data_IF_033068228035
#
_entry.id   IF_033068228035
#
_cell.length_a   1.000
_cell.length_b   1.000
_cell.length_c   1.000
_cell.angle_alpha   90.00
_cell.angle_beta   90.00
_cell.angle_gamma   90.00
#
_symmetry.space_group_name_H-M   'P 1'
#
loop_
_entity.id
_entity.type
_entity.pdbx_description
1 polymer ?
#
# COMPACT_ATOMS: atom_id res chain seq x y z
N UNK A 1 23.18 13.84 -15.66
CA UNK A 1 23.07 14.75 -14.21
C UNK A 1 22.12 15.90 -14.45
N UNK A 2 21.38 16.60 -13.68
CA UNK A 2 20.92 17.60 -14.06
C UNK A 2 21.39 18.58 -12.89
N UNK A 3 21.95 19.81 -13.39
CA UNK A 3 22.23 20.56 -12.99
C UNK A 3 21.35 21.76 -12.62
N UNK A 4 20.93 21.73 -11.27
CA UNK A 4 19.92 22.66 -10.70
C UNK A 4 20.53 24.05 -10.29
N UNK A 5 20.10 25.07 -10.12
CA UNK A 5 20.82 26.13 -10.00
C UNK A 5 20.79 26.54 -8.06
N UNK A 6 20.52 25.44 -7.39
CA UNK A 6 20.53 25.66 -6.23
C UNK A 6 20.90 24.16 -5.64
N UNK A 7 21.68 24.42 -4.45
CA UNK A 7 22.08 23.25 -3.68
C UNK A 7 21.27 21.73 -3.98
N UNK A 8 20.81 20.52 -4.55
CA UNK A 8 20.08 19.96 -4.36
C UNK A 8 20.39 18.75 -2.97
N UNK A 9 19.96 17.99 -2.47
CA UNK A 9 20.36 17.08 -1.54
C UNK A 9 21.23 15.73 -2.24
N UNK A 10 21.96 14.63 -1.77
CA UNK A 10 21.95 13.85 -2.85
C UNK A 10 20.94 12.17 -2.45
N UNK A 11 20.22 12.58 -3.67
CA UNK A 11 19.22 11.06 -3.20
C UNK A 11 20.48 9.81 -3.34
N UNK A 12 20.47 9.03 -2.74
CA UNK A 12 21.07 7.72 -2.94
C UNK A 12 19.57 6.75 -2.45
N UNK A 13 19.85 5.51 -3.58
CA UNK A 13 19.25 4.20 -3.81
C UNK A 13 18.99 3.78 -2.53
N UNK A 14 17.85 3.37 -1.49
CA UNK A 14 17.45 2.24 -1.27
C UNK A 14 18.84 1.07 -1.45
N UNK A 15 19.21 0.49 -0.02
CA UNK A 15 19.95 -0.64 -0.17
C UNK A 15 19.38 -1.54 0.86
N UNK A 16 19.54 -3.20 0.21
CA UNK A 16 18.92 -4.13 0.94
C UNK A 16 19.67 -5.16 0.94
N UNK A 17 19.89 -6.19 2.25
CA UNK A 17 20.32 -7.37 2.41
C UNK A 17 20.26 -8.08 1.14
N UNK A 18 21.04 -8.71 1.05
CA UNK A 18 20.95 -10.10 -0.02
C UNK A 18 20.33 -11.54 1.03
N UNK A 19 18.96 -10.64 1.20
CA UNK A 19 17.44 -11.57 1.63
C UNK A 19 16.41 -12.16 0.16
N UNK A 20 15.86 -13.30 0.55
CA UNK A 20 14.89 -13.51 -0.64
C UNK A 20 13.97 -14.09 -0.11
N UNK A 21 12.75 -13.83 0.14
CA UNK A 21 11.33 -14.37 0.60
C UNK A 21 10.23 -14.30 -0.94
N UNK A 22 10.28 -15.84 -0.77
CA UNK A 22 9.07 -15.39 -1.99
C UNK A 22 8.36 -15.66 -1.08
N UNK A 23 6.53 -15.11 -1.81
CA UNK A 23 4.94 -15.50 -0.67
C UNK A 23 4.71 -16.45 -0.79
N UNK A 24 5.19 -17.66 -1.69
CA UNK A 24 5.19 -18.95 -1.81
C UNK A 24 5.44 -20.10 -0.63
N UNK A 25 6.73 -19.34 0.11
CA UNK A 25 7.43 -19.65 1.00
C UNK A 25 6.49 -19.49 2.62
N UNK A 26 5.86 -18.28 2.17
CA UNK A 26 4.94 -18.20 3.20
C UNK A 26 3.30 -18.55 3.24
N UNK A 27 2.90 -19.49 2.29
CA UNK A 27 2.10 -19.81 2.01
C UNK A 27 0.75 -19.64 0.76
N UNK A 28 1.40 -18.37 0.27
CA UNK A 28 0.73 -17.37 -1.04
C UNK A 28 0.60 -19.08 -1.83
N UNK A 29 -1.18 -19.31 -2.24
CA UNK A 29 -1.45 -19.77 -3.57
C UNK A 29 -2.00 -19.23 -4.73
N UNK A 30 -2.03 -19.52 -5.84
CA UNK A 30 -2.80 -19.25 -7.00
C UNK A 30 -4.61 -19.27 -6.89
N UNK A 31 -5.14 -18.38 -7.49
CA UNK A 31 -6.74 -18.46 -6.73
C UNK A 31 -7.28 -18.06 -5.90
N UNK A 32 -6.18 -18.07 -4.63
CA UNK A 32 -6.76 -17.61 -3.26
C UNK A 32 -6.15 -16.14 -2.95
N UNK A 33 -6.90 -15.50 -2.08
CA UNK A 33 -6.54 -14.54 -1.63
C UNK A 33 -5.16 -14.48 -0.72
N UNK A 34 -4.08 -13.50 -0.92
CA UNK A 34 -2.58 -13.85 -0.87
C UNK A 34 -1.91 -12.87 0.21
N UNK A 35 -3.03 -11.67 0.76
CA UNK A 35 -2.59 -10.46 1.08
C UNK A 35 -2.06 -11.20 2.75
N UNK A 36 -2.45 -11.95 3.46
CA UNK A 36 -1.81 -12.47 5.11
C UNK A 36 -0.56 -13.04 4.41
N UNK A 37 -0.43 -14.02 2.97
CA UNK A 37 1.13 -14.72 3.22
C UNK A 37 2.24 -13.20 2.54
N UNK A 38 1.25 -12.23 1.78
CA UNK A 38 2.57 -11.47 1.37
C UNK A 38 3.15 -11.00 2.75
N UNK A 39 1.78 -10.23 3.35
CA UNK A 39 2.43 -9.50 4.60
C UNK A 39 3.05 -10.22 5.74
N UNK A 40 2.99 -11.24 5.82
CA UNK A 40 4.20 -12.20 6.44
C UNK A 40 5.23 -12.66 6.22
N UNK A 41 5.49 -12.59 4.40
CA UNK A 41 7.18 -12.25 3.85
C UNK A 41 7.67 -10.72 4.44
N UNK A 42 6.60 -9.52 4.31
CA UNK A 42 7.45 -8.17 4.41
C UNK A 42 7.54 -8.45 5.93
N UNK A 43 6.96 -8.60 6.87
CA UNK A 43 6.69 -8.99 8.15
C UNK A 43 8.25 -9.82 8.50
N UNK A 44 8.19 -10.71 8.07
CA UNK A 44 9.32 -11.61 8.38
C UNK A 44 10.63 -11.20 8.00
N UNK A 45 10.67 -10.59 6.62
CA UNK A 45 11.69 -10.12 5.93
C UNK A 45 12.41 -8.96 6.98
N UNK A 46 11.43 -8.03 7.07
CA UNK A 46 11.77 -6.60 7.80
C UNK A 46 12.93 -7.11 9.12
N UNK A 47 11.71 -7.93 10.08
CA UNK A 47 12.08 -8.42 11.44
C UNK A 47 13.31 -8.66 11.55
N UNK A 48 13.82 -9.76 10.31
CA UNK A 48 14.93 -9.91 10.46
C UNK A 48 15.85 -9.22 9.63
N UNK A 49 15.96 -8.42 9.75
CA UNK A 49 17.00 -6.87 9.41
C UNK A 49 16.65 -6.45 8.28
N UNK A 50 15.57 -6.75 7.36
CA UNK A 50 15.69 -6.58 5.65
C UNK A 50 15.82 -6.99 4.26
N UNK A 51 15.48 -7.12 3.39
CA UNK A 51 15.70 -7.68 1.59
C UNK A 51 14.77 -7.87 1.14
N UNK A 52 14.61 -8.53 0.22
CA UNK A 52 13.67 -8.48 -0.57
C UNK A 52 12.28 -9.60 -0.65
N UNK A 53 10.89 -9.40 -1.12
CA UNK A 53 10.06 -9.93 -0.73
C UNK A 53 9.62 -10.46 -2.27
N UNK A 54 9.58 -11.69 -2.76
CA UNK A 54 9.41 -11.42 -4.16
C UNK A 54 8.05 -12.18 -4.51
N UNK A 55 7.62 -12.00 -5.49
CA UNK A 55 6.08 -11.70 -5.78
C UNK A 55 6.49 -12.41 -7.47
N UNK A 56 5.98 -13.88 -7.14
CA UNK A 56 6.64 -15.02 -8.81
C UNK A 56 5.66 -14.48 -9.66
N UNK A 57 5.69 -14.61 -11.33
CA UNK A 57 4.88 -14.68 -12.33
C UNK A 57 3.80 -15.30 -11.97
N UNK A 58 2.76 -14.71 -12.14
CA UNK A 58 1.35 -15.60 -12.01
C UNK A 58 0.55 -14.23 -11.56
N UNK A 59 -0.86 -15.07 -11.74
CA UNK A 59 -2.52 -13.86 -11.22
C UNK A 59 -2.02 -14.24 -9.46
N UNK A 60 -2.52 -12.59 -8.77
CA UNK A 60 -2.39 -12.84 -6.81
C UNK A 60 -3.66 -12.00 -7.01
N UNK A 61 -3.84 -12.48 -5.75
CA UNK A 61 -5.31 -11.86 -5.46
C UNK A 61 -4.63 -10.76 -4.09
N UNK A 62 -4.85 -9.88 -3.66
CA UNK A 62 -4.99 -9.24 -2.53
C UNK A 62 -5.53 -8.17 -2.20
N UNK A 63 -6.08 -7.44 -0.95
CA UNK A 63 -5.92 -6.35 -0.56
C UNK A 63 -5.18 -6.13 -0.13
N UNK A 64 -5.25 -4.81 0.62
CA UNK A 64 -3.88 -3.48 1.21
C UNK A 64 -2.76 -4.48 1.20
N UNK A 65 -2.00 -4.35 0.82
CA UNK A 65 -0.42 -4.69 1.16
C UNK A 65 0.16 -3.23 2.34
N UNK A 66 1.03 -3.66 3.48
CA UNK A 66 1.34 -2.68 4.35
C UNK A 66 3.24 -3.22 3.87
N UNK A 67 3.81 -2.35 3.00
CA UNK A 67 5.17 -2.01 3.64
C UNK A 67 6.21 -1.81 4.75
N UNK A 68 7.12 -2.39 5.33
CA UNK A 68 7.87 -2.16 6.49
C UNK A 68 8.88 -1.71 6.16
N UNK A 69 9.86 -1.13 7.13
CA UNK A 69 11.01 -0.89 6.82
C UNK A 69 11.72 -2.08 6.05
N UNK A 70 12.92 -1.69 5.66
CA UNK A 70 14.28 -2.48 5.14
C UNK A 70 13.45 -3.50 3.65
N UNK A 71 12.39 -3.40 3.59
CA UNK A 71 12.06 -4.22 2.43
C UNK A 71 11.91 -3.91 0.73
N UNK A 72 11.97 -4.13 0.61
CA UNK A 72 12.18 -4.46 -1.31
C UNK A 72 10.50 -5.46 -1.86
N UNK A 73 9.64 -4.83 -2.16
CA UNK A 73 8.72 -5.68 -2.52
C UNK A 73 8.72 -5.59 -4.36
N UNK A 74 9.34 -6.74 -4.18
CA UNK A 74 9.47 -6.90 -6.07
C UNK A 74 9.16 -7.78 -6.59
N UNK A 75 8.25 -7.10 -7.90
CA UNK A 75 7.53 -8.20 -8.98
C UNK A 75 7.75 -8.83 -9.85
N UNK A 76 7.93 -9.98 -9.73
CA UNK A 76 8.84 -10.45 -11.07
C UNK A 76 8.47 -10.35 -12.58
N UNK A 77 8.67 -10.38 -13.61
CA UNK A 77 8.31 -10.26 -15.02
C UNK A 77 7.38 -11.13 -15.09
N UNK A 78 5.98 -11.16 -15.56
CA UNK A 78 4.53 -11.69 -15.60
C UNK A 78 3.54 -11.99 -14.30
N UNK A 79 4.00 -11.24 -12.84
CA UNK A 79 3.58 -10.97 -11.81
C UNK A 79 2.54 -10.29 -12.28
N UNK A 80 1.36 -10.47 -11.92
CA UNK A 80 -0.14 -9.31 -11.57
C UNK A 80 -0.61 -9.26 -10.20
N UNK A 81 -0.82 -8.62 -9.52
CA UNK A 81 -1.40 -8.42 -8.61
C UNK A 81 -2.53 -7.64 -8.72
N UNK A 82 -3.55 -8.44 -8.13
CA UNK A 82 -4.95 -8.13 -8.51
C UNK A 82 -5.83 -7.59 -7.16
N UNK A 83 -5.86 -6.26 -7.06
CA UNK A 83 -6.10 -5.87 -5.93
C UNK A 83 -7.73 -6.18 -5.58
N UNK A 84 -8.30 -6.37 -4.35
CA UNK A 84 -9.73 -6.89 -4.15
C UNK A 84 -10.69 -5.12 -4.30
N UNK A 85 -11.74 -5.36 -4.84
CA UNK A 85 -13.06 -4.48 -4.50
C UNK A 85 -13.84 -4.07 -3.33
N UNK A 86 -13.13 -5.98 -2.73
CA UNK A 86 -14.06 -5.79 -1.13
C UNK A 86 -13.80 -4.55 0.01
N UNK A 87 -14.21 -4.06 0.80
CA UNK A 87 -13.47 -3.20 1.80
C UNK A 87 -13.15 -3.92 2.91
N UNK A 88 -14.00 -5.22 3.18
CA UNK A 88 -13.26 -5.60 4.45
C UNK A 88 -12.22 -6.41 4.30
N UNK A 89 -11.34 -5.93 2.66
CA UNK A 89 -9.87 -6.91 2.50
C UNK A 89 -8.73 -5.33 3.09
N UNK A 90 -9.03 -4.44 3.68
CA UNK A 90 -8.51 -3.09 3.67
C UNK A 90 -9.26 -2.39 5.45
N UNK A 91 -9.15 -3.58 5.59
CA UNK A 91 -9.62 -2.85 7.47
C UNK A 91 -8.75 -4.13 8.16
N UNK A 92 -8.39 -3.47 9.44
CA UNK A 92 -8.74 -2.07 9.60
C UNK A 92 -8.24 -0.84 9.08
N UNK A 93 -9.25 0.20 9.09
CA UNK A 93 -9.19 1.44 8.68
C UNK A 93 -7.74 1.84 8.87
N UNK A 94 -6.85 2.84 8.13
CA UNK A 94 -5.30 3.40 8.71
C UNK A 94 -5.66 4.89 8.22
N UNK A 95 -4.78 5.74 9.12
CA UNK A 95 -4.32 7.09 8.27
C UNK A 95 -4.01 6.97 7.44
N UNK A 96 -4.27 7.79 6.43
CA UNK A 96 -4.43 8.30 5.18
C UNK A 96 -4.67 9.69 5.24
N UNK A 97 -4.35 10.17 3.76
CA UNK A 97 -4.81 11.38 3.75
C UNK A 97 -5.71 11.66 2.34
N UNK A 98 -6.87 12.25 2.41
CA UNK A 98 -7.49 12.84 0.95
C UNK A 98 -7.93 14.13 0.40
N UNK A 99 -7.95 14.32 -0.27
CA UNK A 99 -7.77 16.17 -0.65
C UNK A 99 -6.75 16.91 0.28
N UNK A 100 -5.85 16.59 1.05
CA UNK A 100 -4.62 17.10 2.11
C UNK A 100 -5.32 16.81 3.61
N UNK A 101 -6.36 16.36 3.47
CA UNK A 101 -7.58 16.33 4.98
C UNK A 101 -6.57 15.23 5.43
N UNK A 102 -6.47 14.69 6.37
CA UNK A 102 -6.09 13.55 7.60
C UNK A 102 -7.34 13.16 7.64
N UNK A 103 -7.59 11.30 7.24
CA UNK A 103 -8.88 11.01 7.36
C UNK A 103 -8.21 9.79 8.06
N UNK A 104 -9.37 8.59 9.02
CA UNK A 104 -9.03 7.30 8.89
C UNK A 104 -10.05 6.54 8.03
N UNK A 105 -9.47 5.90 7.03
CA UNK A 105 -9.63 5.19 5.97
C UNK A 105 -8.91 4.42 5.03
N UNK A 106 -9.55 3.47 4.00
CA UNK A 106 -9.03 2.43 3.41
C UNK A 106 -7.48 2.29 2.81
N UNK A 107 -6.88 3.63 2.50
CA UNK A 107 -5.23 3.95 2.64
C UNK A 107 -4.75 3.68 0.80
N UNK A 108 -4.32 3.23 0.94
CA UNK A 108 -3.80 2.52 -0.32
C UNK A 108 -3.80 1.20 -0.62
N UNK A 109 -3.61 0.94 -2.01
CA UNK A 109 -3.33 -0.78 -2.51
C UNK A 109 -2.29 -1.20 -1.73
N UNK A 110 -0.99 -0.79 -1.89
CA UNK A 110 0.40 -0.66 -1.54
C UNK A 110 0.27 0.72 -0.54
N UNK A 111 0.21 0.36 0.69
CA UNK A 111 0.89 1.66 2.45
C UNK A 111 2.12 1.41 2.33
N UNK A 112 2.39 2.61 2.97
CA UNK A 112 3.41 2.42 4.22
C UNK A 112 3.54 3.69 4.82
N UNK A 113 2.96 3.62 6.22
CA UNK A 113 3.02 4.80 7.26
C UNK A 113 4.37 5.13 8.27
N UNK A 114 5.09 5.76 8.27
CA UNK A 114 6.38 5.81 9.42
C UNK A 114 7.70 5.07 8.86
N UNK A 115 7.64 4.33 7.82
CA UNK A 115 8.74 3.45 7.30
C UNK A 115 9.77 4.16 6.59
N UNK A 116 11.28 3.33 6.76
CA UNK A 116 12.37 4.16 5.91
C UNK A 116 12.67 2.89 4.82
N UNK A 117 13.96 3.28 4.06
CA UNK A 117 14.53 2.33 3.27
C UNK A 117 13.54 1.34 2.86
N UNK A 118 12.56 1.43 1.83
CA UNK A 118 11.54 0.60 1.32
C UNK A 118 11.25 0.61 -0.06
N UNK A 119 11.41 0.10 -0.69
CA UNK A 119 10.81 -0.24 -2.47
C UNK A 119 9.95 -1.09 -2.79
N UNK A 120 9.21 -0.74 -4.07
CA UNK A 120 8.78 -1.41 -5.07
C UNK A 120 9.28 -1.57 -6.49
N UNK A 121 9.64 -2.73 -6.56
CA UNK A 121 10.10 -2.63 -7.74
C UNK A 121 9.74 -4.43 -8.78
N UNK A 122 10.31 -3.94 -9.63
CA UNK A 122 10.36 -5.05 -10.73
C UNK A 122 9.39 -4.72 -11.97
N UNK A 123 9.36 -5.95 -12.95
CA UNK A 123 8.80 -5.75 -14.22
C UNK A 123 6.81 -6.03 -14.30
N UNK A 124 6.44 -6.71 -12.80
CA UNK A 124 4.99 -7.12 -12.57
C UNK A 124 4.27 -5.69 -12.89
N UNK A 125 3.07 -6.24 -12.67
CA UNK A 125 1.76 -4.93 -12.94
C UNK A 125 0.86 -5.22 -11.16
N UNK A 126 0.41 -3.98 -10.94
CA UNK A 126 -0.29 -3.74 -9.97
C UNK A 126 -1.78 -3.51 -10.48
N UNK A 127 -2.94 -4.12 -10.12
CA UNK A 127 -4.20 -4.33 -11.00
C UNK A 127 -5.74 -3.14 -9.94
N UNK A 128 -5.37 -2.88 -9.97
CA UNK A 128 -6.58 -1.75 -9.32
C UNK A 128 -8.31 -2.46 -9.92
N UNK A 129 -9.04 -2.77 -8.54
CA UNK A 129 -10.16 -3.34 -8.88
C UNK A 129 -10.79 -2.83 -10.12
N UNK A 130 -12.15 -2.98 -10.61
CA UNK A 130 -13.16 -2.32 -11.46
C UNK A 130 -13.61 -1.42 -10.57
N UNK A 131 -14.66 -0.07 -11.74
CA UNK A 131 -15.62 0.42 -11.01
C UNK A 131 -16.68 0.08 -10.30
N UNK A 132 -17.32 -1.09 -10.85
CA UNK A 132 -18.55 -1.81 -10.39
C UNK A 132 -18.66 -2.01 -9.10
N UNK A 133 -16.87 -2.47 -7.86
CA UNK A 133 -16.57 -2.66 -7.30
C UNK A 133 -17.32 -2.27 -5.95
N UNK A 134 -17.13 -3.12 -4.61
CA UNK A 134 -18.23 -2.10 -3.54
C UNK A 134 -17.56 -1.32 -3.03
N UNK A 135 -16.30 -0.57 -3.21
CA UNK A 135 -15.62 0.33 -2.71
C UNK A 135 -16.09 0.99 -3.62
N UNK A 136 -16.07 1.19 -4.68
CA UNK A 136 -16.44 2.10 -5.87
C UNK A 136 -17.81 2.64 -5.93
N UNK A 137 -19.05 1.99 -5.27
CA UNK A 137 -20.33 1.87 -4.60
C UNK A 137 -20.85 2.68 -3.89
N UNK A 138 -19.75 2.60 -2.71
CA UNK A 138 -19.40 2.91 -1.14
C UNK A 138 -18.81 4.81 -0.89
N UNK A 139 -18.60 5.29 -1.92
CA UNK A 139 -17.29 6.13 -1.92
C UNK A 139 -18.04 6.94 -1.51
N UNK A 140 -17.30 8.14 -0.53
CA UNK A 140 -17.81 9.35 -0.17
C UNK A 140 -17.85 10.21 -1.49
N UNK A 141 -18.98 11.60 -1.47
CA UNK A 141 -19.50 11.45 -2.67
C UNK A 141 -19.34 13.37 -2.20
N UNK A 142 -19.08 13.64 -0.47
CA UNK A 142 -19.28 14.54 -0.05
C UNK A 142 -18.22 15.22 -0.08
N UNK A 143 -17.82 17.09 0.03
CA UNK A 143 -17.01 17.05 -0.20
C UNK A 143 -15.93 17.45 0.84
N UNK A 144 -14.93 16.97 1.05
CA UNK A 144 -13.47 17.09 2.18
C UNK A 144 -14.03 17.93 3.02
N UNK A 145 -14.57 19.10 2.63
CA UNK A 145 -14.71 20.39 3.85
C UNK A 145 -15.82 20.34 4.33
N UNK A 146 -16.97 19.32 4.06
CA UNK A 146 -18.34 19.37 4.68
C UNK A 146 -17.56 18.12 5.50
N UNK A 147 -16.90 17.29 5.38
CA UNK A 147 -16.88 16.04 6.08
C UNK A 147 -16.03 16.43 7.71
N UNK A 148 -14.94 17.42 6.94
CA UNK A 148 -14.38 18.42 8.10
C UNK A 148 -14.72 18.98 9.25
N UNK A 149 -16.06 19.72 8.84
CA UNK A 149 -17.08 20.77 9.29
C UNK A 149 -17.90 19.55 10.06
N UNK A 150 -18.25 18.03 9.80
CA UNK A 150 -18.94 17.18 10.00
C UNK A 150 -18.08 16.26 11.72
N UNK A 151 -16.94 16.15 11.39
CA UNK A 151 -16.20 15.50 12.17
C UNK A 151 -14.71 16.47 12.31
N UNK A 152 -14.36 17.75 13.03
CA UNK A 152 -13.34 18.66 13.64
C UNK A 152 -11.66 17.78 14.04
N UNK A 153 -12.22 16.47 14.77
CA UNK A 153 -11.34 15.87 15.50
C UNK A 153 -10.81 14.88 14.35
N UNK A 154 -9.76 14.93 13.49
CA UNK A 154 -9.09 13.64 12.99
C UNK A 154 -9.24 11.86 13.43
N UNK A 155 -9.76 11.98 14.95
CA UNK A 155 -9.76 10.61 15.37
C UNK A 155 -11.09 10.57 15.32
N UNK A 156 -11.82 10.88 15.08
CA UNK A 156 -13.37 10.99 14.59
C UNK A 156 -13.76 11.08 13.17
N UNK A 157 -12.46 11.22 12.63
CA UNK A 157 -13.05 11.00 10.67
C UNK A 157 -12.41 9.72 10.28
N UNK A 158 -13.33 8.62 10.48
CA UNK A 158 -13.52 7.12 10.42
C UNK A 158 -14.48 6.94 9.52
N UNK A 159 -14.18 6.60 8.12
CA UNK A 159 -14.62 6.17 6.86
C UNK A 159 -13.90 5.21 6.54
N UNK A 160 -14.79 3.65 6.98
CA UNK A 160 -14.94 2.42 7.36
C UNK A 160 -15.61 1.39 6.72
N UNK A 161 -16.69 2.08 6.05
CA UNK A 161 -17.72 1.21 5.23
C UNK A 161 -18.69 0.70 6.64
N UNK A 162 -18.61 0.98 7.77
CA UNK A 162 -19.32 0.25 8.47
C UNK A 162 -20.95 1.17 9.07
N UNK A 163 -21.59 0.54 9.31
CA UNK A 163 -22.53 0.96 10.44
C UNK A 163 -23.27 2.48 8.99
N UNK A 164 -23.37 2.20 7.55
CA UNK A 164 -23.74 3.54 7.06
C UNK A 164 -22.75 4.37 6.30
N UNK A 165 -21.44 4.25 6.86
CA UNK A 165 -20.72 5.46 6.22
C UNK A 165 -20.02 4.67 4.87
N UNK A 166 -19.45 6.17 3.98
CA UNK A 166 -18.28 6.13 3.27
C UNK A 166 -17.31 5.17 3.41
N UNK A 167 -16.59 5.17 2.58
CA UNK A 167 -15.17 5.13 2.52
C UNK A 167 -14.61 6.23 1.14
N UNK A 168 -13.36 6.81 1.64
CA UNK A 168 -12.54 7.25 0.91
C UNK A 168 -11.83 5.73 -0.35
N UNK A 169 -11.74 6.29 -1.58
CA UNK A 169 -11.27 5.66 -2.36
C UNK A 169 -9.31 5.34 -1.89
N UNK A 170 -8.72 3.76 -1.87
CA UNK A 170 -7.60 3.82 -1.71
C UNK A 170 -6.86 4.17 -3.04
N UNK A 171 -5.74 5.01 -2.58
CA UNK A 171 -4.49 5.74 -2.92
C UNK A 171 -3.70 4.09 -4.44
N UNK A 172 -2.86 4.59 -4.62
CA UNK A 172 -2.54 3.11 -5.88
C UNK A 172 -1.44 2.69 -4.70
N UNK A 173 -0.98 3.47 -4.58
CA UNK A 173 0.70 3.75 -3.39
C UNK A 173 0.96 4.66 -2.50
N UNK A 174 1.00 4.45 -1.48
CA UNK A 174 0.97 5.65 -0.92
C UNK A 174 1.99 6.00 0.37
N UNK A 175 3.19 5.98 0.24
CA UNK A 175 4.15 5.72 1.52
C UNK A 175 4.30 7.48 2.02
N UNK A 176 3.75 7.40 3.30
CA UNK A 176 3.42 8.37 4.39
C UNK A 176 4.32 8.67 5.89
N UNK A 177 5.19 9.99 5.84
CA UNK A 177 6.13 9.89 6.35
C UNK A 177 7.30 8.89 6.21
N UNK A 178 7.70 8.40 5.35
CA UNK A 178 8.67 7.74 5.05
C UNK A 178 9.98 8.19 4.48
N UNK A 179 10.78 7.32 4.69
CA UNK A 179 12.04 7.90 4.30
C UNK A 179 12.93 6.95 3.39
N UNK A 180 13.53 7.25 1.94
CA UNK A 180 14.49 6.83 1.10
C UNK A 180 13.41 5.49 0.49
N UNK A 181 12.64 6.29 0.14
CA UNK A 181 11.71 5.24 -0.93
C UNK A 181 12.27 5.23 -2.18
N UNK A 182 11.97 3.93 -2.49
CA UNK A 182 12.24 4.10 -4.46
C UNK A 182 10.81 2.85 -5.00
N UNK A 183 10.51 3.86 -5.97
CA UNK A 183 9.35 3.02 -6.84
C UNK A 183 9.98 3.11 -8.37
N UNK A 184 9.91 1.84 -8.79
CA UNK A 184 10.80 1.02 -10.10
C UNK A 184 10.05 0.19 -10.82
#
# INVERSE_FOLDING_TARGET
PVQAPFAMPEMNRPVFKDVVCSIVETGAKPEKMVTKAIQKAIDKVSRDGGGKVVIPAGIWKTGRIELKSNVNLHLEEGAELHFSGNINDYLPVVLTRFEGVEVYSLGALVYANNQENIALTGHGKLVAPTTDCEIWKRQCYESIEKYVEQYPDVKERIADGKKGRSVFLPLFVSPTNCKNVLIE
#
